data_IF_871452623509
#
_entry.id   IF_871452623509
#
_cell.length_a   1.000
_cell.length_b   1.000
_cell.length_c   1.000
_cell.angle_alpha   90.00
_cell.angle_beta   90.00
_cell.angle_gamma   90.00
#
_symmetry.space_group_name_H-M   'P 1'
#
loop_
_entity.id
_entity.type
_entity.pdbx_description
1 polymer ?
#
# COMPACT_ATOMS: atom_id res chain seq x y z
N UNK A 1 -9.91 32.18 -9.93
CA UNK A 1 -9.08 31.94 -8.78
C UNK A 1 -8.69 30.38 -8.40
N UNK A 2 -7.81 30.38 -7.77
CA UNK A 2 -7.37 29.03 -7.55
C UNK A 2 -8.31 28.14 -6.89
N UNK A 3 -8.36 26.81 -6.60
CA UNK A 3 -9.34 26.13 -5.08
C UNK A 3 -7.94 25.09 -4.93
N UNK A 4 -8.47 25.08 -3.57
CA UNK A 4 -7.53 24.11 -2.91
C UNK A 4 -8.37 23.04 -2.81
N UNK A 5 -8.05 21.81 -2.51
CA UNK A 5 -8.78 20.12 -2.52
C UNK A 5 -7.59 19.94 -1.54
N UNK A 6 -8.31 18.83 -0.61
CA UNK A 6 -7.08 18.06 0.13
C UNK A 6 -7.93 16.74 0.11
N UNK A 7 -7.00 16.09 0.32
CA UNK A 7 -7.14 14.31 0.07
C UNK A 7 -6.55 13.14 0.98
N UNK A 8 -6.78 12.39 1.49
CA UNK A 8 -5.92 11.51 2.43
C UNK A 8 -5.62 10.37 1.65
N UNK A 9 -4.71 10.07 1.26
CA UNK A 9 -3.50 9.04 0.45
C UNK A 9 -3.33 7.81 1.68
N UNK A 10 -3.88 6.93 1.92
CA UNK A 10 -3.86 6.14 2.90
C UNK A 10 -3.45 4.75 2.32
N UNK A 11 -2.16 4.16 3.26
CA UNK A 11 -1.17 2.59 2.91
C UNK A 11 -2.24 1.72 3.03
N UNK A 12 -1.57 0.67 1.94
CA UNK A 12 -1.88 -0.49 2.14
C UNK A 12 -0.90 -1.70 2.52
N UNK A 13 -1.73 -2.73 2.91
CA UNK A 13 -0.87 -3.74 3.15
C UNK A 13 -1.65 -5.35 2.25
N UNK A 14 -0.43 -6.48 1.99
CA UNK A 14 -0.86 -7.24 1.74
C UNK A 14 -1.25 -8.35 2.32
N UNK A 15 -2.71 -8.64 2.79
CA UNK A 15 -3.13 -9.99 3.60
C UNK A 15 -2.14 -11.37 2.94
N UNK A 16 -2.45 -11.06 1.96
CA UNK A 16 -1.51 -12.03 0.96
C UNK A 16 -0.91 -11.52 0.16
N UNK A 17 -0.08 -11.86 -0.53
CA UNK A 17 1.24 -12.16 -1.48
C UNK A 17 1.71 -13.44 -2.60
N UNK A 18 1.35 -13.59 -3.42
CA UNK A 18 2.12 -14.85 -3.83
C UNK A 18 2.26 -14.44 -5.51
N UNK A 19 3.74 -14.93 -5.79
CA UNK A 19 4.63 -15.04 -7.10
C UNK A 19 4.07 -16.04 -8.03
N UNK A 20 3.10 -15.87 -8.92
CA UNK A 20 2.93 -17.44 -9.68
C UNK A 20 3.36 -17.57 -11.00
N UNK A 21 4.64 -16.70 -11.18
CA UNK A 21 5.48 -17.27 -12.18
C UNK A 21 5.89 -15.55 -13.22
N UNK A 22 6.83 -15.79 -13.70
CA UNK A 22 7.28 -14.87 -14.46
C UNK A 22 6.62 -14.95 -16.11
N UNK A 23 6.75 -13.47 -16.26
CA UNK A 23 6.01 -13.36 -17.79
C UNK A 23 6.77 -13.33 -18.70
N UNK A 24 6.58 -13.30 -20.17
CA UNK A 24 7.35 -13.06 -21.15
C UNK A 24 7.98 -11.49 -21.39
N UNK A 25 7.38 -10.42 -20.77
CA UNK A 25 7.26 -9.05 -20.42
C UNK A 25 8.18 -9.14 -19.22
N UNK A 26 9.13 -9.69 -18.73
CA UNK A 26 9.87 -9.97 -17.97
C UNK A 26 9.31 -9.21 -16.46
N UNK A 27 8.01 -8.87 -16.24
CA UNK A 27 7.67 -9.12 -14.76
C UNK A 27 7.07 -10.56 -14.63
N UNK A 28 6.26 -10.59 -13.34
CA UNK A 28 5.93 -11.24 -12.97
C UNK A 28 4.42 -11.18 -12.88
N UNK A 29 3.66 -12.56 -12.99
CA UNK A 29 2.26 -12.61 -12.30
C UNK A 29 1.96 -12.69 -11.07
N UNK A 30 0.86 -11.64 -10.09
CA UNK A 30 0.86 -12.06 -8.29
C UNK A 30 -0.16 -12.37 -8.43
N UNK A 31 -0.41 -12.47 -7.33
CA UNK A 31 -1.93 -12.15 -6.78
C UNK A 31 -1.86 -12.14 -5.00
N UNK A 32 -3.09 -11.11 -4.93
CA UNK A 32 -2.56 -10.82 -3.48
C UNK A 32 -4.31 -9.94 -3.16
N UNK A 33 -4.47 -10.46 -1.79
CA UNK A 33 -5.73 -9.88 -0.84
C UNK A 33 -4.60 -8.72 -0.67
N UNK A 34 -5.05 -6.91 -0.94
CA UNK A 34 -4.46 -6.06 -0.25
C UNK A 34 -6.01 -5.27 0.54
N UNK A 35 -5.51 -4.38 1.63
CA UNK A 35 -6.35 -4.15 2.50
C UNK A 35 -5.53 -2.36 2.49
N UNK A 36 -6.29 -1.28 2.46
CA UNK A 36 -6.33 0.02 2.86
C UNK A 36 -6.19 0.02 4.50
N UNK A 37 -5.28 0.76 5.05
CA UNK A 37 -5.23 0.91 6.53
C UNK A 37 -4.97 2.52 6.99
N UNK A 38 -5.62 2.58 8.02
CA UNK A 38 -5.15 4.24 8.61
C UNK A 38 -4.45 5.00 8.65
N UNK A 39 -3.26 4.59 8.16
CA UNK A 39 -1.80 5.01 8.17
C UNK A 39 -1.82 5.45 6.99
N UNK A 40 -2.15 7.40 6.63
CA UNK A 40 -2.10 8.10 5.34
C UNK A 40 -0.94 9.56 5.78
N UNK A 41 -0.47 9.77 4.20
CA UNK A 41 -0.24 11.15 3.80
C UNK A 41 -1.33 11.95 3.65
N UNK A 42 -0.90 13.55 3.71
CA UNK A 42 -1.88 14.56 3.20
C UNK A 42 -1.65 15.07 1.89
N UNK A 43 -2.61 14.74 0.77
CA UNK A 43 -2.03 15.19 -0.24
C UNK A 43 -3.18 16.93 -0.09
N UNK A 44 -2.23 17.76 -1.18
CA UNK A 44 -3.10 19.22 -1.43
C UNK A 44 -2.93 19.76 -2.67
N UNK A 45 -3.99 19.58 -3.53
CA UNK A 45 -3.95 20.25 -4.64
C UNK A 45 -4.17 21.95 -5.03
N UNK A 46 -3.57 22.64 -5.24
CA UNK A 46 -3.98 23.81 -5.78
C UNK A 46 -4.07 24.07 -7.03
N UNK A 47 -5.34 24.01 -7.62
CA UNK A 47 -5.93 24.24 -9.01
C UNK A 47 -5.97 25.91 -9.63
N UNK A 48 -6.00 25.93 -10.96
CA UNK A 48 -5.83 27.15 -11.49
C UNK A 48 -4.56 28.45 -11.10
N UNK A 49 -4.12 27.86 -10.33
CA UNK A 49 -2.92 29.01 -10.21
C UNK A 49 -2.40 29.54 -11.14
N UNK A 50 -2.83 29.30 -12.73
CA UNK A 50 -2.01 30.02 -13.90
C UNK A 50 -0.47 29.89 -14.11
N UNK A 51 0.00 29.37 -13.50
CA UNK A 51 1.32 29.23 -13.14
C UNK A 51 1.57 27.64 -13.42
N UNK A 52 3.09 27.23 -13.81
CA UNK A 52 3.78 26.28 -14.24
C UNK A 52 3.46 24.71 -13.22
N UNK A 53 2.92 23.77 -13.44
CA UNK A 53 2.97 22.86 -12.67
C UNK A 53 4.40 22.51 -11.40
N UNK A 54 3.81 22.32 -10.18
CA UNK A 54 4.69 22.15 -8.95
C UNK A 54 4.58 21.33 -8.17
N UNK A 55 5.77 20.46 -7.46
CA UNK A 55 5.38 19.22 -6.40
C UNK A 55 6.39 19.33 -5.32
N UNK A 56 5.90 19.42 -4.41
CA UNK A 56 6.52 19.63 -3.00
C UNK A 56 6.46 18.74 -2.13
N UNK A 57 7.68 17.96 -1.45
CA UNK A 57 7.46 17.22 -0.59
C UNK A 57 9.08 17.26 0.25
N UNK A 58 8.55 17.29 1.89
CA UNK A 58 9.51 17.31 2.90
C UNK A 58 10.19 16.45 3.09
N UNK A 59 9.78 15.11 2.75
CA UNK A 59 10.56 13.70 3.12
C UNK A 59 12.00 13.84 1.92
N UNK A 60 12.65 13.58 2.86
CA UNK A 60 14.07 12.90 1.95
C UNK A 60 14.08 11.95 1.32
N UNK A 61 14.54 11.38 -0.47
CA UNK A 61 14.20 10.88 -1.04
C UNK A 61 13.05 11.10 -2.16
N UNK A 62 12.01 11.45 -1.67
CA UNK A 62 11.16 11.90 -2.36
C UNK A 62 10.88 12.72 -3.83
N UNK A 63 11.05 12.26 -5.05
CA UNK A 63 10.89 12.76 -5.92
C UNK A 63 10.34 14.35 -6.26
N UNK A 64 10.58 15.62 -6.27
CA UNK A 64 9.74 16.71 -6.64
C UNK A 64 9.82 16.97 -7.84
N UNK A 65 9.60 15.92 -9.00
CA UNK A 65 9.47 16.40 -9.99
C UNK A 65 8.73 15.39 -10.62
N UNK A 66 8.49 15.40 -12.61
CA UNK A 66 7.39 14.92 -13.44
C UNK A 66 7.55 12.92 -13.06
N UNK A 67 9.20 12.90 -12.16
CA UNK A 67 9.31 11.07 -12.22
C UNK A 67 8.35 11.07 -10.92
N UNK A 68 7.88 11.89 -9.96
CA UNK A 68 7.14 11.84 -9.26
C UNK A 68 5.83 10.42 -9.50
N UNK A 69 5.24 9.83 -8.78
CA UNK A 69 3.77 9.43 -9.14
C UNK A 69 2.86 10.30 -8.64
N UNK A 70 2.38 10.89 -8.04
CA UNK A 70 1.68 12.19 -8.00
C UNK A 70 1.20 12.98 -8.90
N UNK A 71 2.21 13.50 -9.52
CA UNK A 71 2.59 13.68 -10.72
C UNK A 71 1.89 13.36 -11.80
N UNK A 72 2.75 12.45 -12.43
CA UNK A 72 2.30 11.16 -13.15
C UNK A 72 1.00 10.99 -13.06
N UNK A 73 -0.16 10.54 -12.29
CA UNK A 73 -1.32 10.64 -11.93
C UNK A 73 -2.20 11.27 -12.78
N UNK A 74 -1.53 12.84 -12.12
CA UNK A 74 -2.49 14.37 -12.78
C UNK A 74 -2.35 14.26 -14.39
N UNK A 75 -0.85 14.16 -14.78
CA UNK A 75 -0.65 13.86 -16.14
C UNK A 75 -1.72 13.02 -16.78
N UNK A 76 -1.59 11.69 -16.44
CA UNK A 76 -2.47 10.35 -17.22
C UNK A 76 -4.34 10.90 -16.84
N UNK A 77 -4.54 11.58 -15.55
CA UNK A 77 -5.61 11.94 -15.61
C UNK A 77 -6.01 13.10 -16.71
N UNK A 78 -5.25 14.54 -16.73
CA UNK A 78 -5.58 15.47 -17.89
C UNK A 78 -6.00 14.68 -19.18
N UNK A 79 -4.82 13.53 -19.72
CA UNK A 79 -5.18 13.21 -20.69
C UNK A 79 -6.17 12.47 -20.48
N UNK A 80 -6.56 12.01 -20.21
CA UNK A 80 -7.39 10.94 -20.30
C UNK A 80 -9.17 12.06 -20.31
N UNK A 81 -8.84 12.96 -19.60
CA UNK A 81 -10.17 13.81 -19.14
C UNK A 81 -10.52 14.83 -20.74
N UNK A 82 -9.26 15.10 -20.96
CA UNK A 82 -9.41 16.32 -22.46
C UNK A 82 -9.60 17.56 -20.85
N UNK A 83 -9.13 17.56 -19.85
CA UNK A 83 -8.98 18.64 -18.87
C UNK A 83 -7.80 19.16 -18.87
N UNK A 84 -7.51 20.41 -18.79
CA UNK A 84 -6.01 21.24 -18.57
C UNK A 84 -6.84 22.05 -16.99
N UNK A 85 -6.37 21.92 -15.38
CA UNK A 85 -6.29 22.20 -14.69
C UNK A 85 -5.61 24.14 -14.23
N UNK A 86 -4.95 24.36 -15.62
CA UNK A 86 -4.73 25.87 -15.36
C UNK A 86 -3.67 25.96 -14.60
N UNK A 87 -2.64 25.30 -14.41
CA UNK A 87 -1.50 25.18 -13.30
C UNK A 87 -2.00 24.25 -12.00
N UNK A 88 -1.20 23.89 -11.88
CA UNK A 88 -1.17 22.53 -10.38
C UNK A 88 -0.09 22.76 -9.85
N UNK A 89 -0.10 23.33 -8.30
CA UNK A 89 0.28 22.79 -7.12
C UNK A 89 0.28 21.40 -6.49
N UNK A 90 0.77 20.47 -6.47
CA UNK A 90 1.25 18.63 -5.82
C UNK A 90 1.13 19.46 -4.05
N UNK A 91 1.00 19.46 -2.98
CA UNK A 91 2.09 19.42 -1.95
C UNK A 91 1.66 18.28 -1.30
N UNK A 92 2.20 17.51 -0.92
CA UNK A 92 2.12 16.05 0.25
C UNK A 92 3.10 16.07 1.22
N UNK A 93 2.41 15.98 2.27
CA UNK A 93 3.13 15.15 4.08
C UNK A 93 2.68 13.96 4.07
N UNK A 94 4.22 13.62 4.23
CA UNK A 94 4.28 11.88 4.31
C UNK A 94 4.44 11.57 6.19
N UNK A 95 3.39 10.72 6.16
CA UNK A 95 3.79 9.95 7.23
C UNK A 95 3.37 8.63 7.42
N UNK A 96 3.33 7.52 6.26
CA UNK A 96 4.09 6.25 5.53
C UNK A 96 5.10 6.33 5.20
N UNK A 97 5.49 5.29 5.53
CA UNK A 97 7.19 5.18 5.52
C UNK A 97 7.47 4.79 4.41
N UNK A 98 8.50 5.54 3.80
CA UNK A 98 9.10 5.48 2.22
C UNK A 98 10.14 3.55 2.56
N UNK A 99 9.95 3.24 1.17
CA UNK A 99 10.73 1.78 1.28
C UNK A 99 10.05 0.85 1.99
N UNK A 100 8.84 0.91 2.57
CA UNK A 100 8.47 -0.09 3.07
C UNK A 100 7.41 -1.55 3.00
N UNK A 101 7.31 -1.32 1.52
CA UNK A 101 5.77 -2.43 1.20
C UNK A 101 4.38 -1.80 1.76
N UNK A 102 4.06 -0.56 1.93
CA UNK A 102 3.36 -0.05 2.38
C UNK A 102 2.15 1.05 0.93
N UNK A 103 2.96 1.08 -0.06
CA UNK A 103 2.51 1.69 -1.06
C UNK A 103 2.44 2.93 -1.27
N UNK A 104 3.10 3.91 0.06
CA UNK A 104 3.07 5.60 -0.04
C UNK A 104 2.54 6.40 -1.41
N UNK A 105 3.73 5.76 -2.21
CA UNK A 105 3.94 6.85 -3.55
C UNK A 105 2.45 6.02 -4.34
N UNK A 106 2.23 5.05 -4.24
CA UNK A 106 0.86 4.91 -4.60
C UNK A 106 -0.39 5.25 -4.33
N UNK A 107 -0.32 5.66 -2.86
CA UNK A 107 -1.40 6.01 -2.26
C UNK A 107 -1.69 7.49 -2.18
N UNK A 108 -0.37 8.57 -2.54
CA UNK A 108 -0.36 10.10 -3.16
C UNK A 108 -0.86 9.73 -4.21
N UNK A 109 -0.58 9.15 -5.33
CA UNK A 109 -1.00 9.26 -7.00
C UNK A 109 -2.49 8.76 -6.84
N UNK A 110 -2.77 7.50 -5.88
CA UNK A 110 -4.47 7.65 -5.73
C UNK A 110 -5.10 8.56 -5.36
N UNK A 111 -4.37 8.99 -4.50
CA UNK A 111 -5.66 10.51 -3.39
C UNK A 111 -5.11 11.91 -4.97
N UNK A 112 -4.28 12.19 -5.78
CA UNK A 112 -4.36 13.11 -7.06
C UNK A 112 -5.78 12.54 -7.80
N UNK A 113 -5.67 11.09 -8.19
CA UNK A 113 -6.75 11.04 -9.06
C UNK A 113 -7.92 11.02 -8.45
N UNK A 114 -8.08 10.59 -7.23
CA UNK A 114 -9.66 10.73 -6.30
C UNK A 114 -9.94 12.58 -6.98
N UNK A 115 -9.07 13.40 -6.09
CA UNK A 115 -8.95 14.74 -5.82
C UNK A 115 -9.39 15.56 -7.31
N UNK A 116 -8.66 15.12 -8.40
CA UNK A 116 -9.33 15.69 -10.08
C UNK A 116 -10.52 14.93 -10.30
N UNK A 117 -10.68 13.87 -10.08
CA UNK A 117 -12.08 13.82 -10.58
C UNK A 117 -13.02 14.11 -9.69
N UNK A 118 -12.68 14.33 -8.19
CA UNK A 118 -13.65 15.25 -7.92
C UNK A 118 -14.41 16.87 -8.46
N UNK A 119 -13.06 17.20 -7.93
CA UNK A 119 -12.96 18.65 -9.18
C UNK A 119 -13.47 19.00 -10.56
N UNK A 120 -13.50 17.83 -11.27
CA UNK A 120 -14.02 18.03 -12.72
C UNK A 120 -15.26 17.48 -12.36
N UNK A 121 -16.15 16.99 -11.21
CA UNK A 121 -17.37 16.84 -11.17
C UNK A 121 -17.60 15.36 -11.46
N UNK A 122 -16.83 14.45 -11.43
CA UNK A 122 -16.80 13.04 -11.43
C UNK A 122 -16.48 12.63 -12.91
N UNK A 123 -15.76 12.86 -13.98
CA UNK A 123 -16.10 12.17 -15.20
C UNK A 123 -15.53 10.86 -15.24
N UNK A 124 -15.06 10.62 -14.37
CA UNK A 124 -15.02 9.05 -14.21
C UNK A 124 -15.71 8.29 -13.22
N UNK A 125 -15.97 6.55 -13.49
CA UNK A 125 -16.50 5.79 -12.21
C UNK A 125 -15.24 5.91 -11.32
N UNK A 126 -15.15 4.91 -10.16
CA UNK A 126 -14.03 4.85 -9.44
C UNK A 126 -13.14 3.75 -9.85
N UNK A 127 -14.01 2.60 -11.19
CA UNK A 127 -13.44 1.54 -11.84
C UNK A 127 -12.10 2.38 -12.80
N UNK A 128 -13.05 3.05 -13.35
CA UNK A 128 -12.41 3.96 -14.59
C UNK A 128 -11.34 4.95 -14.13
N UNK A 129 -11.49 5.77 -12.94
CA UNK A 129 -10.05 5.48 -12.61
C UNK A 129 -9.41 4.93 -12.07
N UNK A 130 -9.32 4.09 -11.01
CA UNK A 130 -8.71 2.62 -11.23
C UNK A 130 -7.90 2.36 -12.01
N UNK A 131 -8.31 2.18 -13.14
CA UNK A 131 -7.64 1.71 -14.38
C UNK A 131 -6.76 2.72 -15.32
N UNK A 132 -6.82 4.13 -14.62
CA UNK A 132 -6.15 4.83 -15.07
C UNK A 132 -4.80 4.95 -14.31
N UNK A 133 -5.08 4.34 -13.16
CA UNK A 133 -4.11 4.30 -12.09
C UNK A 133 -3.06 3.17 -12.38
N UNK A 134 -3.54 1.88 -13.37
CA UNK A 134 -2.71 1.29 -13.71
C UNK A 134 -1.25 1.51 -14.89
N UNK A 135 -1.88 2.63 -15.11
CA UNK A 135 -0.98 3.38 -15.94
C UNK A 135 0.53 4.32 -15.33
N UNK A 136 0.23 4.64 -13.98
CA UNK A 136 0.44 5.03 -13.17
C UNK A 136 1.62 4.06 -12.34
N UNK A 137 1.03 3.04 -11.79
CA UNK A 137 1.80 2.01 -11.22
C UNK A 137 0.96 0.96 -10.60
N UNK A 138 1.37 -0.02 -10.98
CA UNK A 138 0.80 -1.24 -10.07
C UNK A 138 -0.46 -1.45 -8.79
N UNK A 139 0.25 -0.46 -7.75
CA UNK A 139 -1.00 -0.17 -6.50
C UNK A 139 -1.28 1.18 -6.25
N UNK A 140 -1.11 1.58 -7.73
CA UNK A 140 -1.82 2.99 -7.80
C UNK A 140 -3.18 2.47 -8.05
N UNK A 141 -3.86 1.39 -9.15
CA UNK A 141 -5.17 0.78 -8.75
C UNK A 141 -5.69 0.58 -7.63
N UNK A 142 -4.99 0.16 -7.00
CA UNK A 142 -5.65 -0.85 -5.57
C UNK A 142 -5.79 0.53 -4.57
N UNK A 143 -4.63 1.12 -4.71
CA UNK A 143 -5.02 2.96 -3.72
C UNK A 143 -5.96 3.55 -4.24
N UNK A 144 -6.52 3.89 -5.22
CA UNK A 144 -7.70 4.76 -6.11
C UNK A 144 -8.70 4.17 -5.59
N UNK A 145 -8.42 2.98 -5.61
CA UNK A 145 -9.91 2.17 -5.07
C UNK A 145 -10.20 2.02 -3.95
N UNK A 146 -9.40 1.69 -2.99
CA UNK A 146 -9.85 1.13 -1.49
C UNK A 146 -10.09 0.32 -0.70
N UNK A 147 -10.15 0.16 0.13
CA UNK A 147 -10.94 -1.03 1.14
C UNK A 147 -10.31 -2.17 1.18
N UNK A 148 -10.99 -3.57 0.49
CA UNK A 148 -10.03 -4.94 0.42
C UNK A 148 -10.41 -5.04 -0.83
N UNK A 149 -9.45 -5.81 -1.28
CA UNK A 149 -9.67 -6.36 -2.75
C UNK A 149 -8.66 -7.51 -3.22
N UNK A 150 -8.99 -7.98 -4.24
CA UNK A 150 -8.51 -8.91 -4.23
C UNK A 150 -7.60 -8.59 -5.84
N UNK A 151 -6.42 -8.73 -6.04
CA UNK A 151 -5.35 -8.10 -7.03
C UNK A 151 -4.53 -9.01 -8.01
N UNK A 152 -4.90 -9.44 -8.63
CA UNK A 152 -4.33 -10.50 -10.05
C UNK A 152 -3.63 -9.90 -10.94
N UNK A 153 -2.67 -10.33 -11.23
CA UNK A 153 -2.01 -9.78 -12.74
C UNK A 153 -0.54 -9.73 -11.98
N UNK A 154 -0.38 -8.25 -12.34
CA UNK A 154 0.91 -7.19 -11.65
C UNK A 154 0.79 -6.59 -10.73
N UNK A 155 -0.66 -6.84 -10.27
CA UNK A 155 -1.70 -6.00 -9.16
C UNK A 155 -2.55 -4.76 -9.51
N UNK A 156 -2.57 -5.16 -11.11
CA UNK A 156 -3.52 -3.78 -11.51
C UNK A 156 -4.73 -4.01 -11.52
N UNK A 157 -5.01 -5.25 -12.12
CA UNK A 157 -6.86 -6.08 -12.17
C UNK A 157 -6.97 -6.02 -10.28
N UNK A 158 -8.39 -5.28 -10.39
CA UNK A 158 -9.46 -5.49 -9.11
C UNK A 158 -10.66 -6.21 -8.80
N UNK A 159 -10.22 -7.21 -8.02
CA UNK A 159 -11.99 -7.51 -7.42
C UNK A 159 -12.21 -7.24 -6.35
N UNK A 160 -13.17 -5.88 -6.21
CA UNK A 160 -13.37 -5.79 -4.60
C UNK A 160 -13.98 -6.61 -4.07
N UNK A 161 -13.64 -7.12 -2.57
CA UNK A 161 -14.05 -7.69 -1.56
C UNK A 161 -14.98 -7.05 -0.61
N UNK A 162 -15.45 -7.94 0.06
CA UNK A 162 -16.28 -7.52 1.74
C UNK A 162 -15.25 -6.29 2.22
N UNK A 163 -15.78 -5.72 2.79
CA UNK A 163 -14.45 -4.46 3.50
C UNK A 163 -14.25 -5.34 5.10
N UNK A 164 -13.19 -4.96 5.19
CA UNK A 164 -12.47 -5.86 6.40
C UNK A 164 -12.63 -5.02 7.47
N UNK A 165 -13.69 -4.80 8.39
CA UNK A 165 -14.24 -4.05 9.31
C UNK A 165 -13.61 -4.33 10.69
N UNK A 166 -13.20 -3.52 11.47
CA UNK A 166 -12.77 -3.18 12.66
C UNK A 166 -10.62 -3.70 12.41
N UNK A 167 -10.85 -4.02 11.94
CA UNK A 167 -9.66 -4.85 12.02
C UNK A 167 -8.57 -4.12 12.34
N UNK A 168 -7.21 -4.66 13.73
CA UNK A 168 -6.78 -3.75 14.05
C UNK A 168 -5.32 -4.24 14.21
N UNK A 169 -4.42 -3.30 13.76
CA UNK A 169 -2.86 -3.38 13.16
C UNK A 169 -1.74 -2.95 13.81
N UNK A 170 -0.17 -3.65 14.30
CA UNK A 170 0.59 -2.81 14.64
C UNK A 170 1.33 -2.91 13.23
N UNK A 171 1.90 -2.01 12.80
CA UNK A 171 3.05 -1.64 11.52
C UNK A 171 4.22 -1.51 12.40
N UNK A 172 5.36 -2.61 12.20
CA UNK A 172 6.36 -1.83 12.57
C UNK A 172 7.41 -2.18 11.12
N UNK A 173 8.82 -0.85 10.67
CA UNK A 173 8.91 -0.54 9.48
C UNK A 173 10.68 -0.42 10.44
N UNK A 174 11.66 -1.61 10.03
CA UNK A 174 13.13 -1.54 10.37
C UNK A 174 13.74 -0.66 9.72
N UNK A 175 15.14 -0.66 10.07
CA UNK A 175 15.51 1.03 9.08
C UNK A 175 16.81 0.16 8.13
N UNK A 176 16.19 -0.63 7.28
CA UNK A 176 16.43 -1.50 6.03
C UNK A 176 15.54 -1.08 5.15
N UNK A 177 15.70 -1.21 3.87
CA UNK A 177 15.08 -1.36 2.95
C UNK A 177 15.18 -2.62 1.74
N UNK A 178 14.56 -3.04 0.92
CA UNK A 178 14.58 -3.98 0.21
C UNK A 178 14.54 -3.74 -1.29
N UNK A 179 15.36 -3.96 -1.82
CA UNK A 179 15.50 -4.02 -3.87
C UNK A 179 14.30 -4.87 -4.16
N UNK A 180 13.42 -3.98 -4.73
CA UNK A 180 12.32 -5.42 -5.11
C UNK A 180 12.49 -5.79 -6.60
N UNK A 181 13.35 -5.00 -7.44
CA UNK A 181 13.75 -5.72 -9.07
C UNK A 181 14.72 -7.49 -8.08
N UNK A 182 15.47 -6.94 -7.47
CA UNK A 182 16.35 -7.62 -6.21
C UNK A 182 15.94 -8.91 -5.62
N UNK A 183 14.88 -8.99 -5.08
CA UNK A 183 14.14 -9.70 -4.53
C UNK A 183 13.42 -10.73 -5.06
N UNK A 184 12.77 -10.41 -6.54
CA UNK A 184 12.18 -10.85 -7.71
C UNK A 184 12.94 -12.11 -8.20
N UNK A 185 14.11 -11.52 -8.34
CA UNK A 185 15.14 -12.34 -9.14
C UNK A 185 16.04 -13.54 -7.82
N UNK A 186 16.18 -12.98 -6.62
CA UNK A 186 16.18 -14.00 -5.81
C UNK A 186 15.03 -14.93 -5.61
N UNK A 187 13.77 -14.77 -5.44
CA UNK A 187 12.63 -15.57 -5.51
C UNK A 187 12.89 -16.69 -6.38
N UNK A 188 12.86 -15.82 -7.69
CA UNK A 188 12.97 -17.24 -8.78
C UNK A 188 14.20 -18.47 -8.61
N UNK A 189 15.02 -18.67 -7.66
CA UNK A 189 15.92 -19.20 -7.21
C UNK A 189 15.53 -20.02 -6.08
N UNK A 190 14.65 -19.64 -5.24
CA UNK A 190 14.35 -19.94 -4.20
C UNK A 190 13.25 -20.72 -3.58
N UNK A 191 13.03 -21.64 -3.33
CA UNK A 191 12.06 -22.79 -2.83
C UNK A 191 11.05 -22.02 -1.86
N UNK A 192 9.65 -21.85 -2.51
CA UNK A 192 8.26 -20.95 -1.83
C UNK A 192 8.38 -22.34 -0.53
N UNK A 193 8.37 -22.39 0.51
CA UNK A 193 7.52 -23.71 1.58
C UNK A 193 6.41 -23.33 2.04
N UNK A 194 5.77 -21.83 1.64
CA UNK A 194 4.37 -21.84 2.21
C UNK A 194 3.35 -21.25 1.20
N UNK A 195 2.80 -21.33 0.37
CA UNK A 195 2.27 -20.28 -0.48
C UNK A 195 0.21 -19.83 -0.16
N UNK A 196 -0.04 -18.46 -0.20
CA UNK A 196 -1.57 -18.48 0.30
C UNK A 196 -2.18 -19.13 -0.22
N UNK A 197 -3.25 -19.49 0.89
CA UNK A 197 -4.35 -19.83 0.91
C UNK A 197 -5.77 -18.66 -0.01
N UNK A 198 -5.83 -18.58 -1.50
CA UNK A 198 -6.73 -17.44 -1.74
C UNK A 198 -7.83 -17.56 -1.30
N UNK A 199 -8.44 -19.05 -1.94
CA UNK A 199 -10.09 -19.44 -1.23
C UNK A 199 -10.19 -19.56 -0.03
N UNK A 200 -9.37 -19.99 0.66
CA UNK A 200 -9.28 -19.71 2.33
C UNK A 200 -9.12 -18.25 2.77
N UNK A 201 -8.68 -17.37 2.46
CA UNK A 201 -8.31 -16.08 3.21
C UNK A 201 -9.85 -15.03 2.34
N UNK A 202 -10.14 -15.07 1.64
CA UNK A 202 -11.13 -15.03 0.31
C UNK A 202 -13.00 -15.27 1.39
N UNK A 203 -12.94 -16.42 1.77
CA UNK A 203 -14.18 -17.16 2.46
C UNK A 203 -13.85 -16.66 4.08
N UNK A 204 -12.84 -16.14 4.16
CA UNK A 204 -12.94 -15.70 6.21
C UNK A 204 -12.73 -14.10 5.86
N UNK A 205 -12.59 -13.40 4.65
CA UNK A 205 -13.04 -11.89 5.16
C UNK A 205 -14.83 -11.84 4.66
N UNK A 206 -15.24 -12.93 3.77
CA UNK A 206 -16.62 -12.85 3.91
C UNK A 206 -17.41 -13.09 4.69
N UNK A 207 -16.95 -14.07 5.84
CA UNK A 207 -17.61 -14.28 6.55
C UNK A 207 -17.57 -13.39 7.92
N UNK A 208 -16.09 -12.08 7.70
CA UNK A 208 -15.56 -11.37 8.93
C UNK A 208 -15.17 -11.91 9.52
N UNK A 209 -15.04 -12.76 9.74
CA UNK A 209 -14.00 -13.89 10.84
C UNK A 209 -12.31 -13.18 10.83
N UNK A 210 -11.98 -12.53 11.57
CA UNK A 210 -10.57 -11.83 11.71
C UNK A 210 -9.41 -12.63 11.97
N UNK A 211 -10.26 -13.87 12.74
CA UNK A 211 -8.76 -14.75 13.36
C UNK A 211 -8.50 -15.82 12.32
N UNK A 212 -9.93 -16.33 11.73
CA UNK A 212 -9.53 -17.04 10.49
C UNK A 212 -8.23 -16.41 9.29
N UNK A 213 -9.09 -14.77 8.79
CA UNK A 213 -8.06 -13.61 7.88
C UNK A 213 -6.77 -14.05 8.50
N UNK A 214 -6.68 -13.48 10.02
CA UNK A 214 -5.18 -13.80 10.63
C UNK A 214 -4.39 -14.91 10.51
N UNK A 215 -4.91 -15.99 10.24
CA UNK A 215 -4.00 -17.57 10.53
C UNK A 215 -4.25 -17.48 8.06
N UNK A 216 -4.59 -17.01 7.52
CA UNK A 216 -4.47 -17.02 6.17
C UNK A 216 -3.18 -16.10 5.94
N UNK A 217 -2.87 -14.82 6.73
CA UNK A 217 -1.69 -14.26 6.28
C UNK A 217 -0.43 -14.71 5.61
N UNK A 218 -0.04 -14.51 4.04
CA UNK A 218 1.00 -14.89 3.79
C UNK A 218 2.19 -14.42 2.97
N UNK A 219 3.04 -14.06 2.89
CA UNK A 219 3.90 -13.27 1.74
C UNK A 219 4.87 -14.26 1.29
N UNK A 220 5.20 -14.76 -0.13
CA UNK A 220 6.17 -15.45 -0.46
C UNK A 220 7.34 -14.69 -0.44
N UNK A 221 7.66 -13.50 -0.32
CA UNK A 221 8.74 -12.64 -0.30
C UNK A 221 9.84 -13.17 1.08
N UNK A 222 8.73 -13.16 1.91
CA UNK A 222 9.32 -13.57 3.07
C UNK A 222 10.78 -14.27 3.62
N UNK A 223 10.54 -15.58 3.37
CA UNK A 223 11.61 -16.56 2.98
C UNK A 223 12.64 -15.87 2.64
N UNK A 224 12.97 -15.15 1.60
CA UNK A 224 13.94 -14.50 1.04
C UNK A 224 14.58 -13.25 1.83
N UNK A 225 13.32 -12.59 2.42
CA UNK A 225 14.37 -11.36 3.13
C UNK A 225 14.73 -11.85 4.49
N UNK A 226 13.92 -12.55 5.11
CA UNK A 226 14.29 -13.18 6.49
C UNK A 226 15.43 -13.87 6.56
N UNK A 227 16.06 -14.60 5.18
CA UNK A 227 16.99 -15.19 4.92
C UNK A 227 18.38 -14.24 5.19
N UNK A 228 18.34 -12.97 4.86
CA UNK A 228 19.17 -11.55 5.39
C UNK A 228 19.35 -11.13 6.12
N UNK A 229 17.73 -11.15 6.96
CA UNK A 229 17.52 -9.91 7.63
C UNK A 229 16.77 -10.35 8.78
N UNK A 230 17.87 -11.18 9.57
CA UNK A 230 17.39 -12.09 10.89
C UNK A 230 16.12 -11.18 11.88
N UNK A 231 16.64 -9.76 11.90
CA UNK A 231 15.63 -8.89 12.62
C UNK A 231 14.06 -9.03 12.07
N UNK A 232 13.39 -9.29 11.03
CA UNK A 232 12.43 -9.45 10.99
C UNK A 232 11.36 -10.68 11.92
N UNK A 233 12.61 -11.66 12.08
CA UNK A 233 12.11 -12.80 12.64
C UNK A 233 12.31 -12.78 14.06
N UNK A 234 13.02 -11.61 14.20
CA UNK A 234 12.94 -11.02 16.16
C UNK A 234 11.47 -9.76 16.07
N UNK A 235 11.30 -9.59 14.95
CA UNK A 235 9.91 -8.82 15.40
C UNK A 235 8.83 -9.59 15.60
N UNK A 236 8.91 -10.65 14.54
CA UNK A 236 7.90 -11.80 14.49
C UNK A 236 7.46 -12.16 15.80
N UNK A 237 8.83 -12.61 15.94
CA UNK A 237 8.86 -13.04 17.48
C UNK A 237 8.31 -12.37 18.83
N UNK A 238 7.86 -11.04 18.43
CA UNK A 238 8.10 -10.26 19.49
C UNK A 238 5.92 -10.11 19.46
N UNK A 239 5.77 -10.25 18.19
CA UNK A 239 4.45 -9.34 17.59
C UNK A 239 3.80 -10.96 18.55
N UNK A 240 3.98 -12.75 18.10
CA UNK A 240 4.01 -13.71 18.75
C UNK A 240 3.37 -13.51 20.34
N UNK A 241 4.84 -13.08 20.82
CA UNK A 241 4.71 -13.20 22.39
C UNK A 241 3.87 -12.11 23.23
N UNK A 242 3.03 -11.14 22.15
CA UNK A 242 2.19 -10.11 22.77
C UNK A 242 1.21 -10.19 22.51
N UNK A 243 0.41 -11.76 22.03
CA UNK A 243 -0.60 -11.98 21.55
C UNK A 243 -1.34 -11.46 19.73
N UNK A 244 -0.58 -11.32 19.28
CA UNK A 244 -0.84 -10.97 17.71
C UNK A 244 -1.87 -12.34 17.48
N UNK A 245 -2.83 -12.17 16.47
CA UNK A 245 -3.64 -12.96 15.81
C UNK A 245 -3.03 -13.89 15.01
N UNK A 246 -2.19 -13.12 13.74
CA UNK A 246 -1.41 -13.49 13.27
C UNK A 246 -0.29 -12.07 12.61
N UNK A 247 0.53 -12.41 11.64
CA UNK A 247 1.83 -11.16 11.52
C UNK A 247 1.94 -11.60 10.10
N UNK A 248 2.47 -10.67 9.16
CA UNK A 248 3.46 -10.98 7.41
C UNK A 248 3.77 -9.94 7.55
N UNK A 249 4.76 -10.07 6.45
CA UNK A 249 5.78 -8.84 6.39
C UNK A 249 5.02 -8.26 4.98
N UNK A 250 4.47 -6.74 4.79
CA UNK A 250 3.96 -6.22 3.27
C UNK A 250 4.47 -5.96 1.98
N UNK A 251 4.31 -6.39 0.97
CA UNK A 251 4.75 -6.37 -0.34
C UNK A 251 6.15 -6.44 -0.25
N UNK A 252 6.87 -5.89 -0.76
CA UNK A 252 8.69 -5.92 -0.69
C UNK A 252 9.32 -6.30 0.33
N UNK A 253 8.44 -5.76 1.33
CA UNK A 253 9.04 -5.44 2.60
C UNK A 253 9.49 -3.79 2.78
N UNK A 254 10.52 -3.49 3.98
CA UNK A 254 10.90 -3.88 5.34
C UNK A 254 9.47 -3.92 6.05
N UNK A 255 8.37 -3.27 5.93
CA UNK A 255 7.43 -3.37 7.18
C UNK A 255 6.87 -4.80 7.57
N UNK A 256 6.92 -5.19 8.59
CA UNK A 256 6.01 -6.03 8.57
C UNK A 256 4.72 -5.63 9.89
N UNK A 257 3.38 -6.20 9.66
CA UNK A 257 2.28 -6.50 10.50
C UNK A 257 2.10 -7.18 10.96
N UNK A 258 1.82 -7.22 12.37
CA UNK A 258 0.44 -7.98 13.34
C UNK A 258 -0.96 -7.43 13.17
N UNK A 259 -1.76 -8.36 12.89
CA UNK A 259 -3.01 -8.13 13.41
C UNK A 259 -3.31 -8.78 14.94
N UNK A 260 -4.08 -7.91 15.74
CA UNK A 260 -4.54 -7.67 16.96
C UNK A 260 -5.59 -7.41 17.73
N UNK A 261 -6.32 -8.38 18.16
CA UNK A 261 -7.60 -8.84 18.91
C UNK A 261 -8.03 -7.42 19.45
N UNK A 262 -7.67 -6.87 19.92
CA UNK A 262 -8.01 -5.48 20.45
C UNK A 262 -6.75 -4.41 20.89
N UNK A 263 -7.59 -3.00 21.01
CA UNK A 263 -6.55 -1.76 20.62
C UNK A 263 -6.04 -1.78 21.93
N UNK A 264 -5.91 -2.48 23.09
CA UNK A 264 -5.10 -2.60 24.42
C UNK A 264 -3.89 -3.33 24.47
N UNK A 265 -4.09 -4.59 22.94
CA UNK A 265 -2.94 -5.47 22.54
C UNK A 265 -2.06 -4.85 21.57
N UNK A 266 -2.63 -3.92 20.62
CA UNK A 266 -2.09 -2.84 20.09
C UNK A 266 -1.23 -2.26 20.51
N UNK A 267 -2.04 -1.42 21.70
CA UNK A 267 -0.83 -0.53 22.47
C UNK A 267 0.12 -0.90 23.27
N UNK A 268 0.13 -2.54 23.85
CA UNK A 268 1.35 -2.87 24.47
C UNK A 268 2.12 -3.12 23.44
N UNK A 269 1.94 -3.97 22.37
CA UNK A 269 2.63 -4.36 21.26
C UNK A 269 3.50 -3.06 20.71
N UNK A 270 2.59 -1.94 20.51
CA UNK A 270 3.50 -0.73 19.90
C UNK A 270 4.51 -0.19 20.83
N UNK A 271 4.33 0.07 22.15
CA UNK A 271 4.98 0.04 22.96
C UNK A 271 6.50 -0.42 23.23
N UNK A 272 6.78 -1.65 23.14
CA UNK A 272 7.55 -2.84 23.43
C UNK A 272 8.21 -2.75 22.09
N UNK A 273 7.59 -2.69 20.87
CA UNK A 273 9.07 -2.03 19.72
C UNK A 273 9.07 -1.29 19.47
N UNK A 274 8.69 0.07 19.80
CA UNK A 274 9.17 1.14 20.06
C UNK A 274 10.33 1.60 20.74
N UNK A 275 10.86 0.43 21.40
CA UNK A 275 12.13 0.44 22.62
C UNK A 275 13.37 0.46 21.57
N UNK A 276 12.92 -0.04 20.00
CA UNK A 276 13.70 -0.57 19.48
C UNK A 276 13.83 0.14 17.98
N UNK A 277 12.68 0.63 17.57
CA UNK A 277 12.15 0.85 16.17
C UNK A 277 11.39 1.81 15.64
N UNK A 278 11.72 3.35 15.40
CA UNK A 278 11.39 4.66 15.46
C UNK A 278 10.03 4.52 14.88
N UNK A 279 9.81 4.02 13.79
CA UNK A 279 8.25 3.77 13.36
C UNK A 279 7.77 2.53 13.48
N UNK A 280 6.95 2.80 14.27
CA UNK A 280 5.70 1.76 14.51
C UNK A 280 4.73 2.42 14.98
N UNK A 281 3.61 1.71 14.07
CA UNK A 281 2.67 2.29 14.18
C UNK A 281 1.42 1.77 14.81
N UNK A 282 -0.20 1.99 15.05
CA UNK A 282 -1.24 1.71 15.47
C UNK A 282 -2.02 1.82 14.21
N UNK A 283 -3.01 0.92 13.50
CA UNK A 283 -3.89 1.02 12.45
C UNK A 283 -4.94 0.41 12.44
N UNK A 284 -6.19 1.07 11.92
CA UNK A 284 -7.23 0.07 11.75
C UNK A 284 -7.16 0.01 10.12
N UNK A 285 -7.99 -0.92 9.66
CA UNK A 285 -8.86 -1.36 8.38
C UNK A 285 -10.11 0.04 7.86
N UNK A 286 -9.58 0.64 6.96
CA UNK A 286 -10.29 1.63 6.27
C UNK A 286 -11.22 1.23 5.14
#
# INVERSE_FOLDING_TARGET
>A
MSQTLREGAFAKINLTLDVLGKRPDGYHNIESVMQTISIRDDVELEIGTGKPWTLTCGAEGVPQDETNLAWRAAEVFCRASGRDPEGLSIRIVKRIPTQAGLGGGSADAGAVLRALNRYYAYPFSVYALAELGAEVGSDVSFCTLGGTALCPGRGERLRKLPDLTEALFVVCKPDFSVSTPELYRRLDETAIPRRPNQTAMEAAIVQGDLGAVAQQLCNVFEPVVTAEHLELNYIKSLMNSYGALGFAMTGSGSAVYAMVPSFEYAAVLCAMLKDNYPQVFIAKSV
#
